data_IF_124901788162
#
_entry.id   IF_124901788162
#
_cell.length_a   1.000
_cell.length_b   1.000
_cell.length_c   1.000
_cell.angle_alpha   90.00
_cell.angle_beta   90.00
_cell.angle_gamma   90.00
#
_symmetry.space_group_name_H-M   'P 1'
#
loop_
_entity.id
_entity.type
_entity.pdbx_description
1 polymer ?
#
# COMPACT_ATOMS: atom_id res chain seq x y z
N UNK A 1 13.91 -29.44 -55.06
CA UNK A 1 13.07 -27.91 -54.54
C UNK A 1 12.26 -28.46 -53.60
N UNK A 2 12.17 -29.76 -52.96
CA UNK A 2 11.85 -29.99 -51.51
C UNK A 2 11.76 -29.99 -50.42
N UNK A 3 13.47 -29.60 -49.82
CA UNK A 3 13.92 -29.32 -49.23
C UNK A 3 13.91 -28.31 -48.44
N UNK A 4 14.25 -27.02 -49.12
CA UNK A 4 14.28 -26.00 -49.10
C UNK A 4 12.89 -25.28 -48.05
N UNK A 5 11.34 -25.98 -48.17
CA UNK A 5 10.30 -25.74 -47.36
C UNK A 5 10.40 -26.11 -46.45
N UNK A 6 10.76 -27.60 -45.68
CA UNK A 6 10.95 -27.79 -44.41
C UNK A 6 12.15 -27.31 -43.41
N UNK A 7 13.08 -26.77 -44.42
CA UNK A 7 13.80 -25.96 -43.90
C UNK A 7 13.67 -25.03 -42.67
N UNK A 8 13.07 -23.95 -43.89
CA UNK A 8 12.09 -22.54 -43.28
C UNK A 8 11.17 -22.90 -42.50
N UNK A 9 10.31 -24.06 -42.86
CA UNK A 9 9.49 -24.26 -41.66
C UNK A 9 9.95 -24.77 -40.33
N UNK A 10 11.21 -25.62 -39.99
CA UNK A 10 11.48 -25.65 -38.71
C UNK A 10 12.42 -24.47 -37.84
N UNK A 11 12.76 -23.92 -39.12
CA UNK A 11 13.23 -22.26 -38.09
C UNK A 11 11.63 -21.01 -37.67
N UNK A 12 10.87 -21.07 -38.77
CA UNK A 12 9.63 -20.29 -38.55
C UNK A 12 8.66 -20.65 -37.36
N UNK A 13 8.62 -21.82 -36.77
CA UNK A 13 7.72 -22.33 -35.94
C UNK A 13 8.55 -21.75 -34.47
N UNK A 14 9.64 -22.13 -34.72
CA UNK A 14 10.60 -21.76 -33.01
C UNK A 14 10.68 -20.52 -32.96
N UNK A 15 10.54 -19.93 -34.10
CA UNK A 15 10.93 -18.32 -34.14
C UNK A 15 9.39 -17.70 -33.66
N UNK A 16 8.58 -17.86 -34.41
CA UNK A 16 7.06 -17.79 -33.70
C UNK A 16 6.54 -17.65 -32.37
N UNK A 17 6.93 -19.02 -32.26
CA UNK A 17 6.95 -19.67 -30.23
C UNK A 17 7.50 -18.49 -29.65
N UNK A 18 9.02 -17.92 -30.08
CA UNK A 18 10.12 -17.10 -29.18
C UNK A 18 9.40 -15.73 -28.96
N UNK A 19 8.45 -15.40 -30.38
CA UNK A 19 7.70 -14.22 -30.17
C UNK A 19 6.59 -14.02 -29.33
N UNK A 20 5.91 -15.27 -29.43
CA UNK A 20 4.46 -15.26 -28.19
C UNK A 20 5.15 -15.83 -27.17
N UNK A 21 6.11 -16.58 -26.88
CA UNK A 21 6.73 -16.32 -25.68
C UNK A 21 6.67 -14.96 -25.04
N UNK A 22 7.56 -13.92 -25.58
CA UNK A 22 8.20 -12.71 -25.30
C UNK A 22 6.30 -12.20 -24.77
N UNK A 23 5.72 -12.00 -25.61
CA UNK A 23 4.52 -11.33 -24.88
C UNK A 23 3.60 -11.78 -23.68
N UNK A 24 4.31 -13.32 -23.53
CA UNK A 24 2.94 -13.75 -22.61
C UNK A 24 3.77 -13.32 -20.68
N UNK A 25 5.51 -12.90 -20.90
CA UNK A 25 6.04 -12.53 -19.52
C UNK A 25 5.91 -10.71 -19.52
N UNK A 26 4.62 -10.33 -20.14
CA UNK A 26 4.67 -8.56 -20.52
C UNK A 26 3.36 -8.05 -20.24
N UNK A 27 2.88 -9.25 -19.06
CA UNK A 27 1.83 -8.89 -18.70
C UNK A 27 1.50 -8.82 -17.02
N UNK A 28 2.21 -8.79 -16.32
CA UNK A 28 2.31 -8.78 -15.28
C UNK A 28 1.65 -7.58 -14.69
N UNK A 29 1.61 -6.15 -15.92
CA UNK A 29 0.92 -5.11 -14.93
C UNK A 29 -0.10 -5.52 -14.08
N UNK A 30 0.68 -5.37 -12.47
CA UNK A 30 -0.44 -4.94 -11.21
C UNK A 30 -1.47 -3.71 -11.63
N UNK A 31 -2.82 -3.96 -12.23
CA UNK A 31 -3.52 -3.19 -12.20
C UNK A 31 -4.33 -3.43 -11.37
N UNK A 32 -4.08 -2.60 -10.19
CA UNK A 32 -4.95 -2.08 -9.29
C UNK A 32 -6.68 -1.76 -10.25
N UNK A 33 -7.06 -3.04 -10.10
CA UNK A 33 -8.38 -2.34 -10.41
C UNK A 33 -9.52 -2.24 -9.94
N UNK A 34 -9.43 -1.68 -8.84
CA UNK A 34 -10.47 -0.63 -7.95
C UNK A 34 -12.05 -0.65 -8.40
N UNK A 35 -12.26 -1.33 -8.73
CA UNK A 35 -13.85 -1.53 -9.31
C UNK A 35 -14.92 -0.89 -8.12
N UNK A 36 -15.14 -0.02 -8.71
CA UNK A 36 -16.93 0.57 -7.96
C UNK A 36 -17.87 0.40 -7.79
N UNK A 37 -17.88 0.01 -6.29
CA UNK A 37 -18.48 -0.60 -5.60
C UNK A 37 -19.91 -0.26 -6.06
N UNK A 38 -21.02 -1.40 -6.51
CA UNK A 38 -21.97 -1.74 -6.81
C UNK A 38 -23.09 -0.15 -6.17
N UNK A 39 -22.70 -0.46 -4.59
CA UNK A 39 -23.69 0.41 -4.07
C UNK A 39 -23.86 2.15 -4.42
N UNK A 40 -22.56 2.20 -4.92
CA UNK A 40 -21.86 3.55 -5.73
C UNK A 40 -22.16 3.79 -7.27
N UNK A 41 -22.54 2.99 -8.01
CA UNK A 41 -22.56 2.85 -9.26
C UNK A 41 -23.11 4.28 -9.73
N UNK A 42 -23.89 4.91 -9.21
CA UNK A 42 -24.27 5.83 -10.00
C UNK A 42 -23.87 6.98 -9.33
N UNK A 43 -22.64 7.30 -8.66
CA UNK A 43 -22.03 8.16 -7.84
C UNK A 43 -20.46 8.06 -8.83
N UNK A 44 -20.11 9.85 -9.36
CA UNK A 44 -19.06 10.13 -10.00
C UNK A 44 -17.69 9.82 -9.26
N UNK A 45 -16.88 9.03 -9.60
CA UNK A 45 -16.04 9.13 -9.30
C UNK A 45 -15.06 10.37 -9.00
N UNK A 46 -14.04 9.96 -8.41
CA UNK A 46 -12.98 11.07 -8.12
C UNK A 46 -12.44 11.29 -9.55
N UNK A 47 -11.83 10.76 -10.01
CA UNK A 47 -11.15 10.80 -11.61
C UNK A 47 -11.66 11.52 -12.83
N UNK A 48 -13.30 11.12 -12.19
CA UNK A 48 -14.05 11.45 -13.63
C UNK A 48 -14.79 12.85 -13.21
N UNK A 49 -14.35 13.33 -12.28
CA UNK A 49 -14.78 14.92 -11.57
C UNK A 49 -13.87 15.67 -11.86
N UNK A 50 -14.32 16.69 -13.06
CA UNK A 50 -13.77 17.78 -13.10
C UNK A 50 -12.96 18.39 -12.11
N UNK A 51 -11.43 18.96 -12.00
CA UNK A 51 -10.33 19.58 -10.78
C UNK A 51 -11.71 20.85 -10.28
N UNK A 52 -11.91 20.27 -9.40
CA UNK A 52 -12.75 21.74 -8.62
C UNK A 52 -11.57 22.31 -7.55
N UNK A 53 -11.59 23.47 -7.30
CA UNK A 53 -10.45 24.23 -6.21
C UNK A 53 -10.88 23.81 -4.45
N UNK A 54 -9.83 23.04 -3.73
CA UNK A 54 -9.68 22.47 -2.88
C UNK A 54 -10.28 23.63 -1.64
N UNK A 55 -11.03 24.27 -1.73
CA UNK A 55 -11.63 25.36 -0.31
C UNK A 55 -11.47 24.78 0.83
N UNK A 56 -11.35 25.57 2.01
CA UNK A 56 -11.27 25.34 3.15
C UNK A 56 -12.99 24.47 3.45
N UNK A 57 -13.99 24.76 3.21
CA UNK A 57 -15.18 24.51 3.77
C UNK A 57 -15.32 22.84 3.43
N UNK A 58 -14.85 22.59 1.54
CA UNK A 58 -14.54 21.38 0.99
C UNK A 58 -13.38 20.51 1.66
N UNK A 59 -12.54 20.59 1.95
CA UNK A 59 -11.62 20.12 3.03
C UNK A 59 -12.26 19.40 4.02
N UNK A 60 -12.68 20.59 4.91
CA UNK A 60 -13.60 20.04 6.28
C UNK A 60 -14.52 18.89 5.66
N UNK A 61 -15.10 18.73 5.13
CA UNK A 61 -16.33 17.81 4.66
C UNK A 61 -15.49 16.87 4.38
N UNK A 62 -14.52 16.85 2.90
CA UNK A 62 -14.26 15.44 3.10
C UNK A 62 -12.81 15.02 3.68
N UNK A 63 -12.51 15.31 4.55
CA UNK A 63 -11.60 15.40 5.82
C UNK A 63 -12.41 14.35 7.07
N UNK A 64 -13.85 15.07 7.43
CA UNK A 64 -15.07 14.52 8.42
C UNK A 64 -15.40 13.08 7.61
N UNK A 65 -15.95 12.94 6.20
CA UNK A 65 -16.29 11.69 5.67
C UNK A 65 -15.37 10.45 5.66
N UNK A 66 -13.54 11.29 4.98
CA UNK A 66 -13.27 10.16 4.95
C UNK A 66 -12.63 9.37 6.63
N UNK A 67 -12.76 10.24 7.00
CA UNK A 67 -12.26 9.76 8.85
C UNK A 67 -13.09 9.19 9.12
N UNK A 68 -14.76 9.72 9.17
CA UNK A 68 -15.22 8.79 9.88
C UNK A 68 -15.68 7.32 9.48
N UNK A 69 -16.45 7.47 8.41
CA UNK A 69 -17.13 6.65 7.24
C UNK A 69 -16.09 5.75 6.54
N UNK A 70 -14.86 5.88 6.60
CA UNK A 70 -13.70 4.81 6.12
C UNK A 70 -12.86 4.44 6.64
N UNK A 71 -11.82 5.71 7.05
CA UNK A 71 -11.00 5.18 7.96
C UNK A 71 -11.37 4.56 8.97
N UNK A 72 -12.02 5.53 10.11
CA UNK A 72 -12.75 4.31 11.89
C UNK A 72 -12.83 3.02 11.71
N UNK A 73 -13.63 3.31 10.72
CA UNK A 73 -14.41 2.02 10.02
C UNK A 73 -13.40 1.04 10.07
N UNK A 74 -12.46 0.90 8.73
CA UNK A 74 -11.78 0.17 8.49
C UNK A 74 -10.44 -0.41 9.27
N UNK A 75 -10.12 0.99 10.33
CA UNK A 75 -8.90 0.85 11.10
C UNK A 75 -9.27 -0.25 12.46
N UNK A 76 -10.83 -0.07 12.85
CA UNK A 76 -11.54 -0.90 13.83
C UNK A 76 -11.30 -2.24 13.50
N UNK A 77 -11.93 -1.99 12.45
CA UNK A 77 -12.20 -3.78 12.04
C UNK A 77 -10.68 -4.58 11.72
N UNK A 78 -9.60 -3.81 11.30
CA UNK A 78 -8.18 -4.01 11.27
C UNK A 78 -7.84 -4.36 12.87
N UNK A 79 -7.86 -3.95 13.92
CA UNK A 79 -7.59 -4.04 14.80
C UNK A 79 -8.31 -4.78 15.63
N UNK A 80 -9.63 -5.27 14.93
CA UNK A 80 -10.42 -6.80 15.94
C UNK A 80 -9.09 -7.74 15.51
N UNK A 81 -9.04 -8.02 13.71
CA UNK A 81 -8.39 -8.89 13.54
C UNK A 81 -7.41 -9.26 14.51
N UNK A 82 -6.33 -8.37 14.02
CA UNK A 82 -5.28 -8.11 15.02
C UNK A 82 -5.75 -8.74 16.64
N UNK A 83 -6.46 -7.81 16.85
CA UNK A 83 -6.84 -8.28 18.56
C UNK A 83 -7.06 -9.99 18.71
N UNK A 84 -7.67 -10.73 17.95
CA UNK A 84 -8.35 -11.98 17.94
C UNK A 84 -6.84 -12.44 17.78
N UNK A 85 -6.00 -12.38 17.43
CA UNK A 85 -5.42 -12.85 16.04
C UNK A 85 -3.71 -12.82 17.82
N UNK A 86 -3.64 -11.97 18.58
CA UNK A 86 -3.08 -11.76 19.77
C UNK A 86 -3.76 -12.42 20.97
N UNK A 87 -5.25 -12.48 20.82
CA UNK A 87 -5.61 -13.09 22.50
C UNK A 87 -5.40 -14.90 21.98
N UNK A 88 -5.33 -15.29 20.50
CA UNK A 88 -4.91 -16.62 20.25
C UNK A 88 -3.48 -17.30 19.75
N UNK A 89 -2.39 -16.21 20.66
CA UNK A 89 -1.09 -16.64 20.59
C UNK A 89 -1.06 -17.22 22.00
N UNK A 90 -0.26 -18.14 21.81
CA UNK A 90 1.16 -18.62 23.17
C UNK A 90 2.07 -18.32 23.19
N UNK A 91 2.92 -17.79 23.83
CA UNK A 91 4.40 -17.58 23.94
C UNK A 91 4.66 -18.79 24.26
N UNK A 92 5.94 -19.51 23.62
CA UNK A 92 7.36 -20.36 23.75
C UNK A 92 8.04 -20.10 24.11
N UNK A 93 7.90 -20.33 25.54
CA UNK A 93 9.16 -19.95 26.41
C UNK A 93 10.75 -20.70 25.73
N UNK A 94 10.48 -21.78 25.45
CA UNK A 94 11.60 -22.76 24.78
C UNK A 94 12.38 -22.23 23.78
N UNK A 95 11.82 -21.07 22.95
CA UNK A 95 12.46 -20.38 21.88
C UNK A 95 12.51 -18.96 21.94
N UNK A 96 13.40 -17.98 21.24
CA UNK A 96 13.19 -16.75 21.06
C UNK A 96 11.79 -16.47 20.35
N UNK A 97 11.22 -15.44 21.66
CA UNK A 97 9.98 -15.02 21.38
C UNK A 97 10.09 -13.93 19.97
N UNK A 98 8.72 -14.13 19.60
CA UNK A 98 8.75 -13.36 18.03
C UNK A 98 8.52 -11.20 18.78
N UNK A 99 9.12 -10.82 18.16
CA UNK A 99 8.71 -9.03 18.08
C UNK A 99 7.19 -8.97 18.57
N UNK A 100 6.15 -9.83 17.63
CA UNK A 100 4.98 -9.47 17.63
C UNK A 100 4.21 -10.57 18.15
N UNK A 101 3.36 -10.48 18.89
CA UNK A 101 2.60 -11.34 19.98
C UNK A 101 1.57 -11.72 18.63
N UNK A 102 1.91 -12.08 18.08
CA UNK A 102 0.39 -12.64 16.80
C UNK A 102 1.18 -13.57 15.79
N UNK A 103 0.64 -14.64 15.09
CA UNK A 103 0.97 -15.18 13.65
C UNK A 103 0.31 -14.18 12.47
N UNK A 104 1.10 -14.15 11.73
CA UNK A 104 0.49 -13.83 10.58
C UNK A 104 0.04 -15.16 9.87
N UNK A 105 -0.44 -16.25 10.32
CA UNK A 105 -1.12 -17.50 9.76
C UNK A 105 -2.15 -17.25 10.17
N UNK A 106 -2.72 -16.86 11.23
CA UNK A 106 -3.67 -16.92 12.52
C UNK A 106 -4.34 -15.09 11.08
N UNK A 107 -3.93 -14.06 11.07
CA UNK A 107 -4.75 -12.82 10.74
C UNK A 107 -4.96 -12.91 8.89
N UNK A 108 -4.37 -13.87 8.58
CA UNK A 108 -4.51 -14.49 7.01
C UNK A 108 -5.90 -15.26 6.84
N UNK A 109 -5.99 -16.01 7.69
CA UNK A 109 -7.39 -16.98 7.67
C UNK A 109 -8.34 -16.00 8.59
N UNK A 110 -8.06 -15.30 8.98
CA UNK A 110 -9.45 -13.90 8.65
C UNK A 110 -9.63 -12.96 7.64
N UNK A 111 -9.39 -13.91 6.31
CA UNK A 111 -9.16 -12.84 4.98
C UNK A 111 -10.65 -12.38 4.21
N UNK A 112 -11.49 -12.60 4.93
CA UNK A 112 -12.77 -11.95 4.38
C UNK A 112 -13.03 -10.81 5.54
N UNK A 113 -12.43 -10.56 6.49
CA UNK A 113 -12.38 -8.98 7.56
C UNK A 113 -11.45 -8.37 6.79
N UNK A 114 -10.10 -8.73 6.33
CA UNK A 114 -9.24 -7.88 5.69
C UNK A 114 -9.60 -7.46 4.20
N UNK A 115 -10.45 -8.40 3.73
CA UNK A 115 -10.86 -7.98 2.28
C UNK A 115 -11.74 -6.71 2.44
N UNK A 116 -13.00 -6.86 3.42
CA UNK A 116 -13.31 -5.68 4.20
C UNK A 116 -12.68 -4.12 4.53
N UNK A 117 -11.71 -4.45 5.15
CA UNK A 117 -10.72 -3.58 5.35
C UNK A 117 -10.21 -2.88 4.19
N UNK A 118 -9.76 -3.74 3.07
CA UNK A 118 -9.37 -3.55 1.72
C UNK A 118 -10.14 -2.78 1.22
N UNK A 119 -12.09 -3.10 1.06
CA UNK A 119 -12.81 -2.38 0.53
C UNK A 119 -13.47 -1.27 0.63
N UNK A 120 -13.16 -1.05 2.32
CA UNK A 120 -13.62 0.36 2.86
C UNK A 120 -12.46 1.28 2.22
N UNK A 121 -10.91 0.93 2.48
CA UNK A 121 -10.00 1.84 1.86
C UNK A 121 -10.00 2.52 0.83
N UNK A 122 -10.39 1.55 -0.05
CA UNK A 122 -10.28 1.45 -1.69
C UNK A 122 -11.60 2.16 -1.78
N UNK A 123 -12.65 2.36 -1.29
CA UNK A 123 -13.65 3.01 -1.70
C UNK A 123 -13.82 4.54 -1.05
N UNK A 124 -13.06 4.90 0.22
CA UNK A 124 -12.91 6.20 0.62
C UNK A 124 -11.60 6.45 -0.37
N UNK A 125 -10.42 5.81 -1.14
CA UNK A 125 -10.04 6.59 -1.72
C UNK A 125 -10.32 7.21 -2.95
N UNK A 126 -11.34 5.98 -3.92
CA UNK A 126 -11.53 6.81 -4.92
C UNK A 126 -13.44 7.52 -4.97
N UNK A 127 -13.79 7.66 -4.02
CA UNK A 127 -15.48 8.30 -3.92
C UNK A 127 -14.71 9.93 -3.38
N UNK A 128 -13.25 10.35 -2.83
CA UNK A 128 -12.88 11.79 -1.96
C UNK A 128 -11.84 11.67 -2.59
N UNK A 129 -11.27 13.07 -2.31
CA UNK A 129 -10.35 13.84 -2.71
C UNK A 129 -8.90 13.03 -2.24
N UNK A 130 -8.10 13.11 -3.22
CA UNK A 130 -6.42 12.88 -2.84
C UNK A 130 -5.89 13.60 -2.21
N UNK A 131 -6.78 14.72 -2.08
CA UNK A 131 -5.95 16.23 -1.01
C UNK A 131 -6.84 15.64 0.14
N UNK A 132 -7.22 15.27 0.71
CA UNK A 132 -7.82 14.63 2.23
C UNK A 132 -6.50 14.16 2.81
N UNK A 133 -6.60 15.10 4.08
CA UNK A 133 -5.37 14.70 5.17
C UNK A 133 -5.52 13.30 5.58
N UNK A 134 -6.51 12.29 5.32
CA UNK A 134 -6.53 11.06 5.37
C UNK A 134 -6.50 9.96 4.30
N UNK A 135 -6.42 10.34 2.84
CA UNK A 135 -5.83 9.62 2.00
C UNK A 135 -4.81 8.79 1.73
N UNK A 136 -3.79 9.34 2.51
CA UNK A 136 -2.60 8.60 2.91
C UNK A 136 -2.56 6.93 3.84
N UNK A 137 -3.64 7.44 5.40
CA UNK A 137 -4.15 6.81 5.86
C UNK A 137 -5.03 5.65 5.50
N UNK A 138 -5.89 5.94 4.38
CA UNK A 138 -6.91 5.41 4.02
C UNK A 138 -6.01 3.75 3.05
N UNK A 139 -4.80 4.48 2.43
CA UNK A 139 -3.60 3.13 1.45
C UNK A 139 -2.65 3.03 3.04
N UNK A 140 -2.52 3.55 3.81
CA UNK A 140 -1.68 2.44 4.72
C UNK A 140 -2.55 1.22 5.11
N UNK A 141 -3.81 1.87 5.63
CA UNK A 141 -5.01 0.35 6.13
C UNK A 141 -5.14 -0.50 4.99
N UNK A 142 -4.89 -0.02 3.73
CA UNK A 142 -5.46 -1.05 2.89
C UNK A 142 -3.45 -2.34 2.62
N UNK A 143 -2.40 -1.25 2.32
CA UNK A 143 -1.18 -1.79 2.77
C UNK A 143 -1.02 -3.07 4.02
N UNK A 144 -1.89 -2.55 5.29
CA UNK A 144 -1.51 -3.69 6.20
C UNK A 144 -2.40 -4.32 6.10
N UNK A 145 -3.59 -4.35 5.37
CA UNK A 145 -4.55 -5.18 5.26
C UNK A 145 -3.94 -6.70 4.44
N UNK A 146 -3.31 -6.71 3.14
CA UNK A 146 -2.70 -7.04 2.96
C UNK A 146 -1.02 -7.66 3.03
N UNK A 147 -0.38 -6.84 3.58
CA UNK A 147 0.66 -7.65 4.89
C UNK A 147 -0.52 -8.65 5.69
N UNK A 148 -1.11 -8.08 6.49
CA UNK A 148 -1.59 -9.51 7.45
C UNK A 148 -2.36 -11.01 6.41
N UNK A 149 -2.79 -10.30 5.30
CA UNK A 149 -3.20 -11.56 4.77
C UNK A 149 -1.47 -12.23 3.80
N UNK A 150 -0.58 -11.96 3.69
CA UNK A 150 0.56 -12.68 3.79
C UNK A 150 0.64 -12.07 1.78
N UNK A 151 -0.32 -10.90 1.70
CA UNK A 151 0.43 -10.45 0.39
C UNK A 151 1.28 -9.41 0.17
N UNK A 152 2.58 -10.00 0.24
CA UNK A 152 3.64 -8.92 0.82
C UNK A 152 4.03 -8.14 -0.22
N UNK A 153 3.99 -8.42 -1.56
CA UNK A 153 4.56 -7.85 -3.05
C UNK A 153 3.40 -6.23 -3.06
N UNK A 154 1.54 -6.63 -2.91
CA UNK A 154 0.48 -5.44 -3.07
C UNK A 154 1.20 -4.81 -1.18
N UNK A 155 1.42 -5.47 -0.88
CA UNK A 155 1.11 -4.69 0.70
C UNK A 155 2.96 -3.58 0.45
N UNK A 156 4.11 -4.08 -0.06
CA UNK A 156 4.89 -3.26 -0.50
C UNK A 156 4.40 -2.34 -1.42
N UNK A 157 3.87 -2.34 -2.66
CA UNK A 157 3.55 -1.44 -3.36
C UNK A 157 2.59 -0.31 -2.77
N UNK A 158 1.80 -0.59 -1.67
CA UNK A 158 0.72 0.19 -1.11
C UNK A 158 1.86 1.12 -0.49
N UNK A 159 2.97 0.51 0.32
CA UNK A 159 3.46 1.62 1.44
C UNK A 159 4.40 2.12 0.68
N UNK A 160 5.13 2.10 0.06
CA UNK A 160 5.83 2.48 -1.74
C UNK A 160 5.37 3.83 -2.21
N UNK A 161 3.95 3.50 -2.83
CA UNK A 161 3.15 4.19 -2.67
C UNK A 161 3.00 5.87 -1.82
N UNK A 162 2.71 5.51 -0.63
CA UNK A 162 2.55 6.73 0.74
C UNK A 162 3.71 7.25 0.50
N UNK A 163 5.10 6.80 0.43
CA UNK A 163 6.07 7.21 0.79
C UNK A 163 6.48 8.13 -0.77
N UNK A 164 6.06 7.90 -1.65
CA UNK A 164 6.56 8.88 -2.96
C UNK A 164 5.53 9.84 -2.98
N UNK A 165 4.05 9.59 -2.98
CA UNK A 165 2.84 10.24 -3.61
C UNK A 165 2.87 11.31 -2.24
N UNK A 166 2.41 11.05 -1.39
CA UNK A 166 2.26 12.03 -0.51
C UNK A 166 3.58 12.71 0.76
N UNK A 167 4.63 12.51 -0.15
CA UNK A 167 5.77 13.38 0.08
C UNK A 167 5.68 14.64 -0.15
N UNK A 168 5.75 15.49 1.27
CA UNK A 168 5.46 17.33 1.25
C UNK A 168 6.69 17.82 0.34
N UNK A 169 6.45 18.47 -0.57
CA UNK A 169 7.50 19.77 -1.31
C UNK A 169 8.07 20.61 -0.40
N UNK A 170 8.81 19.93 1.13
CA UNK A 170 8.70 21.17 2.39
C UNK A 170 10.41 20.72 2.27
N UNK A 171 10.79 22.32 2.95
CA UNK A 171 12.33 22.54 3.58
C UNK A 171 12.88 21.21 3.94
N UNK A 172 12.06 20.54 4.91
CA UNK A 172 12.51 19.21 5.74
C UNK A 172 13.00 18.42 4.96
N UNK A 173 13.13 18.30 3.94
CA UNK A 173 13.59 16.89 2.78
C UNK A 173 12.73 15.82 2.42
N UNK A 174 11.10 15.90 3.41
CA UNK A 174 10.48 15.11 2.89
C UNK A 174 9.57 15.16 1.56
N UNK A 175 10.39 16.02 0.48
CA UNK A 175 9.94 15.80 -0.77
C UNK A 175 11.04 14.93 -1.60
N UNK A 176 12.05 14.60 -0.73
CA UNK A 176 12.94 13.64 -1.35
C UNK A 176 12.63 12.41 -2.05
N UNK A 177 12.95 11.83 -2.80
CA UNK A 177 12.12 10.37 -3.10
C UNK A 177 13.14 8.81 -2.49
N UNK A 178 12.42 8.27 -2.74
CA UNK A 178 12.77 6.79 -1.72
C UNK A 178 14.22 6.76 -2.34
N UNK A 179 15.33 6.83 -1.68
CA UNK A 179 16.35 5.62 -2.06
C UNK A 179 17.24 5.46 -0.73
N UNK A 180 18.48 4.43 -0.73
CA UNK A 180 19.52 4.62 -0.27
C UNK A 180 20.30 6.32 0.33
N UNK A 181 20.29 6.69 1.97
CA UNK A 181 21.06 7.37 2.28
C UNK A 181 22.59 7.53 1.59
N UNK A 182 23.29 5.97 1.47
CA UNK A 182 24.40 5.53 0.97
C UNK A 182 24.74 5.65 -0.24
N UNK A 183 23.22 5.78 -1.42
CA UNK A 183 24.04 6.37 -2.63
C UNK A 183 23.72 8.04 -2.71
N UNK A 184 24.21 8.42 -1.47
CA UNK A 184 23.93 10.41 -1.48
C UNK A 184 22.83 10.81 -2.06
N UNK A 185 21.81 10.10 -2.18
CA UNK A 185 20.47 10.17 -2.41
C UNK A 185 19.65 10.25 -1.06
N UNK A 186 19.24 10.96 0.01
CA UNK A 186 18.43 11.34 1.14
C UNK A 186 17.03 11.14 1.09
N UNK A 187 16.66 9.81 0.20
CA UNK A 187 15.33 10.13 -0.06
C UNK A 187 14.42 8.91 1.04
N UNK A 188 15.24 8.71 1.56
CA UNK A 188 14.70 7.37 2.72
C UNK A 188 14.82 7.81 3.77
N UNK A 189 14.99 9.28 4.54
CA UNK A 189 15.01 9.50 5.79
C UNK A 189 13.94 9.58 6.23
N UNK A 190 13.89 9.04 7.50
CA UNK A 190 12.31 9.74 8.36
C UNK A 190 12.41 10.78 8.41
N UNK A 191 11.35 11.47 8.28
CA UNK A 191 10.89 12.96 8.47
C UNK A 191 10.75 13.22 9.92
N UNK A 192 12.09 13.76 10.34
CA UNK A 192 11.81 14.24 11.74
C UNK A 192 11.03 15.28 12.30
N UNK A 193 10.06 15.89 11.26
CA UNK A 193 8.92 16.93 11.88
C UNK A 193 7.84 16.72 10.80
N UNK A 194 6.89 16.03 11.05
CA UNK A 194 5.89 15.80 10.44
C UNK A 194 5.34 17.07 10.99
N UNK A 195 4.60 18.26 9.96
CA UNK A 195 3.60 18.75 10.39
C UNK A 195 2.63 18.70 11.12
N UNK A 196 2.80 18.99 12.49
CA UNK A 196 1.96 18.85 13.32
C UNK A 196 1.40 20.56 13.76
N UNK A 197 0.31 20.67 12.76
CA UNK A 197 -0.34 22.50 13.53
C UNK A 197 -1.87 21.71 14.37
N UNK A 198 -1.51 22.77 15.52
CA UNK A 198 -2.79 22.49 17.01
C UNK A 198 -3.78 22.14 16.41
N UNK A 199 -4.53 22.72 14.87
CA UNK A 199 -6.09 22.15 14.02
C UNK A 199 -5.48 20.94 13.52
N UNK A 200 -4.44 20.33 13.29
CA UNK A 200 -4.11 19.06 12.54
C UNK A 200 -4.09 17.96 13.83
N UNK A 201 -3.76 18.31 14.89
CA UNK A 201 -3.25 17.46 16.19
C UNK A 201 -4.77 16.89 16.56
N UNK A 202 -6.02 17.93 16.31
CA UNK A 202 -7.30 17.54 17.24
C UNK A 202 -8.08 17.07 15.90
N UNK A 203 -7.94 17.24 14.56
CA UNK A 203 -8.77 17.17 13.68
C UNK A 203 -8.34 16.30 12.15
N UNK A 204 -7.50 15.69 12.73
CA UNK A 204 -6.18 15.18 11.48
C UNK A 204 -5.22 14.17 12.21
N UNK A 205 -4.82 12.81 11.92
CA UNK A 205 -3.73 12.06 12.34
C UNK A 205 -2.69 12.24 11.19
N UNK A 206 -1.54 12.67 11.82
CA UNK A 206 -0.38 12.91 10.97
C UNK A 206 -0.51 12.19 9.79
N UNK A 207 0.49 13.03 8.55
CA UNK A 207 0.37 11.85 7.43
C UNK A 207 1.29 10.89 7.39
N UNK A 208 0.83 9.54 7.02
CA UNK A 208 1.42 7.82 7.53
C UNK A 208 2.48 8.06 7.19
N UNK A 209 3.74 8.20 6.51
CA UNK A 209 4.96 7.92 5.75
C UNK A 209 5.82 7.72 6.56
N UNK A 210 6.10 8.20 7.95
CA UNK A 210 6.68 6.90 9.00
C UNK A 210 6.47 5.61 9.46
N UNK A 211 5.42 5.79 9.97
CA UNK A 211 4.36 4.73 9.38
C UNK A 211 4.16 3.07 8.58
N UNK A 212 4.61 4.20 6.81
CA UNK A 212 4.38 3.09 5.75
C UNK A 212 6.07 2.79 5.60
N UNK A 213 6.65 3.42 6.11
CA UNK A 213 8.81 2.90 6.21
C UNK A 213 8.73 1.69 7.26
N UNK A 214 8.29 1.92 8.39
CA UNK A 214 7.94 0.95 9.48
C UNK A 214 7.04 -0.26 8.87
N UNK A 215 6.24 -0.34 8.01
CA UNK A 215 5.19 -1.34 7.92
C UNK A 215 6.31 -2.44 6.22
N UNK A 216 7.18 -1.60 6.18
CA UNK A 216 7.46 -1.47 5.05
C UNK A 216 8.84 -2.65 5.27
N UNK A 217 9.37 -1.87 6.61
CA UNK A 217 10.80 -2.82 6.97
C UNK A 217 10.11 -4.09 7.04
N UNK A 218 8.92 -4.04 8.30
CA UNK A 218 8.02 -5.36 8.67
C UNK A 218 7.96 -6.66 7.25
N UNK A 219 7.85 -5.58 6.17
CA UNK A 219 7.46 -6.76 5.10
C UNK A 219 8.38 -7.07 4.34
N UNK A 220 9.69 -6.64 4.79
CA UNK A 220 10.60 -7.33 4.06
C UNK A 220 11.43 -8.50 5.04
N UNK A 221 11.17 -8.23 6.52
CA UNK A 221 11.57 -8.95 7.78
C UNK A 221 10.70 -9.78 7.22
N UNK A 222 9.42 -10.40 7.18
CA UNK A 222 8.49 -11.27 6.58
C UNK A 222 9.20 -12.24 5.50
N UNK A 223 9.98 -11.44 4.65
CA UNK A 223 10.45 -12.31 3.18
C UNK A 223 11.73 -12.54 3.56
N UNK A 224 12.74 -12.54 4.40
CA UNK A 224 13.97 -12.59 4.71
C UNK A 224 14.77 -11.97 4.05
N UNK A 225 14.30 -10.72 3.39
CA UNK A 225 14.71 -9.72 3.21
C UNK A 225 15.71 -8.62 4.14
N UNK A 226 16.38 -9.07 4.86
CA UNK A 226 17.40 -8.80 5.92
C UNK A 226 18.13 -6.99 5.49
N UNK A 227 18.68 -7.24 4.14
CA UNK A 227 19.78 -6.36 3.37
C UNK A 227 18.73 -5.11 3.36
N UNK A 228 17.65 -5.25 2.78
CA UNK A 228 16.73 -3.86 2.22
C UNK A 228 15.97 -3.58 3.36
N UNK A 229 15.78 -4.28 4.38
CA UNK A 229 15.37 -4.20 5.54
C UNK A 229 16.12 -2.80 6.52
N UNK A 230 17.46 -3.79 6.48
CA UNK A 230 18.44 -2.97 6.91
C UNK A 230 18.53 -1.46 6.06
N UNK A 231 19.19 -1.61 5.15
CA UNK A 231 19.17 -0.55 4.23
C UNK A 231 17.80 0.76 4.84
N UNK A 232 16.77 0.44 4.61
CA UNK A 232 15.64 1.15 4.87
C UNK A 232 15.71 1.58 6.74
N UNK A 233 16.58 0.93 7.60
CA UNK A 233 16.17 0.79 8.84
C UNK A 233 17.61 2.77 9.22
N UNK A 234 18.81 2.25 8.48
CA UNK A 234 19.86 3.07 8.43
C UNK A 234 20.00 4.26 7.45
N UNK A 235 18.69 4.46 6.46
CA UNK A 235 18.85 5.59 6.32
C UNK A 235 17.86 6.48 6.74
#
# INVERSE_FOLDING_TARGET
MLSFRHTVFRFLIPLLLSVLATTAFGQYGFSFDIKKPKEFENRVLRSEKPQKKFTAPRRFIQNTVSHYNYFFNANNKLNEVISRAKLSFKEDYAQLLPFYNYSLDVTAADSLELDSVSFKAQTGIVLHDLRSDWADNLYLLWGASYYLKKQFDSAYLMFQFINYAFATKEKDGYYLTIGSARDGNSAASIATKEKNSLTRRVFSEPPSRNDAFIWQVRNYLMQDKYAEASSLILA
#
